data_IF_320497485855
#
_entry.id   IF_320497485855
#
_cell.length_a   1.000
_cell.length_b   1.000
_cell.length_c   1.000
_cell.angle_alpha   90.00
_cell.angle_beta   90.00
_cell.angle_gamma   90.00
#
_symmetry.space_group_name_H-M   'P 1'
#
loop_
_entity.id
_entity.type
_entity.pdbx_description
1 polymer ?
#
# COMPACT_ATOMS: atom_id res chain seq x y z
N UNK A 1 -26.23 1.86 -3.03
CA UNK A 1 -26.57 1.09 -1.70
C UNK A 1 -25.51 2.49 -0.35
N UNK A 2 -26.46 1.77 0.63
CA UNK A 2 -25.98 3.10 1.57
C UNK A 2 -25.01 2.13 2.88
N UNK A 3 -24.09 2.65 2.98
CA UNK A 3 -22.80 1.69 4.24
C UNK A 3 -23.57 2.68 5.54
N UNK A 4 -24.36 2.21 6.53
CA UNK A 4 -24.39 3.02 7.25
C UNK A 4 -23.36 2.88 8.74
N UNK A 5 -22.46 2.23 8.40
CA UNK A 5 -21.45 1.69 9.64
C UNK A 5 -19.90 1.76 9.21
N UNK A 6 -19.77 2.44 8.22
CA UNK A 6 -18.21 2.44 7.17
C UNK A 6 -17.00 2.42 8.19
N UNK A 7 -15.71 1.43 7.79
CA UNK A 7 -14.83 1.59 8.56
C UNK A 7 -14.28 2.73 7.82
N UNK A 8 -12.84 3.13 8.70
CA UNK A 8 -12.53 3.98 9.22
C UNK A 8 -11.18 4.46 8.73
N UNK A 9 -10.87 5.67 7.95
CA UNK A 9 -9.63 6.04 7.76
C UNK A 9 -8.47 7.00 9.08
N UNK A 10 -7.28 6.30 9.07
CA UNK A 10 -6.44 7.23 9.71
C UNK A 10 -5.31 7.91 9.47
N UNK A 11 -5.29 9.12 8.77
CA UNK A 11 -4.68 9.91 8.15
C UNK A 11 -3.61 10.48 8.93
N UNK A 12 -2.49 10.03 8.85
CA UNK A 12 -1.17 10.87 9.82
C UNK A 12 -0.27 11.56 9.00
N UNK A 13 0.10 12.46 9.57
CA UNK A 13 1.73 13.20 9.13
C UNK A 13 2.30 13.86 10.31
N UNK A 14 3.39 14.07 10.04
CA UNK A 14 4.66 14.90 11.04
C UNK A 14 4.18 16.25 11.32
N UNK A 15 4.47 16.27 12.74
CA UNK A 15 3.64 17.48 13.17
C UNK A 15 3.86 18.65 12.67
N UNK A 16 5.07 18.76 12.18
CA UNK A 16 5.61 20.06 11.07
C UNK A 16 5.01 20.36 9.51
N UNK A 17 4.05 18.98 9.30
CA UNK A 17 3.54 18.90 8.03
C UNK A 17 2.16 19.20 8.35
N UNK A 18 1.79 19.33 9.24
CA UNK A 18 0.17 19.75 9.47
C UNK A 18 -1.10 20.24 8.88
N UNK A 19 -0.48 21.04 7.82
CA UNK A 19 -0.91 22.01 6.77
C UNK A 19 -1.00 21.36 5.57
N UNK A 20 -0.02 20.22 5.29
CA UNK A 20 0.17 19.58 4.13
C UNK A 20 -1.45 18.08 4.53
N UNK A 21 -1.03 17.60 5.42
CA UNK A 21 -2.52 17.42 6.23
C UNK A 21 -3.89 17.67 6.09
N UNK A 22 -3.77 19.14 6.00
CA UNK A 22 -5.13 19.84 6.13
C UNK A 22 -5.41 20.03 4.39
N UNK A 23 -4.19 20.12 3.53
CA UNK A 23 -4.86 20.51 2.16
C UNK A 23 -5.13 19.36 1.53
N UNK A 24 -4.45 18.18 1.96
CA UNK A 24 -5.12 16.89 1.56
C UNK A 24 -6.15 16.43 1.43
N UNK A 25 -6.59 16.77 2.89
CA UNK A 25 -7.91 16.22 3.44
C UNK A 25 -9.19 17.01 3.14
N UNK A 26 -8.50 18.37 2.88
CA UNK A 26 -10.01 19.35 1.82
C UNK A 26 -9.50 19.25 0.21
N UNK A 27 -8.25 18.87 -0.69
CA UNK A 27 -8.53 18.22 -1.61
C UNK A 27 -9.47 16.92 -1.51
N UNK A 28 -9.91 16.33 -0.84
CA UNK A 28 -10.81 15.23 -0.81
C UNK A 28 -12.41 15.29 -1.05
N UNK A 29 -12.44 16.89 -0.64
CA UNK A 29 -14.06 17.13 -0.77
C UNK A 29 -13.98 18.17 -1.96
N UNK A 30 -14.66 17.68 -2.48
CA UNK A 30 -15.25 18.41 -4.30
C UNK A 30 -16.06 19.90 -3.46
N UNK A 31 -15.25 21.03 -3.63
CA UNK A 31 -15.69 22.57 -2.75
C UNK A 31 -16.88 22.17 -3.44
N UNK A 32 -18.07 22.89 -2.48
CA UNK A 32 -19.41 23.11 -4.04
C UNK A 32 -18.90 24.75 -4.38
N UNK A 33 -19.15 24.47 -5.48
CA UNK A 33 -19.36 25.84 -6.31
C UNK A 33 -19.86 26.81 -5.86
N UNK A 34 -19.32 27.98 -5.49
CA UNK A 34 -19.49 29.44 -4.88
C UNK A 34 -21.38 29.34 -5.07
N UNK A 35 -21.48 29.00 -3.86
CA UNK A 35 -22.74 30.03 -3.32
C UNK A 35 -23.23 29.58 -2.20
N UNK A 36 -22.34 30.51 -0.91
CA UNK A 36 -22.64 30.86 0.05
C UNK A 36 -21.55 32.00 0.53
N UNK A 37 -22.57 33.40 0.62
CA UNK A 37 -21.87 34.68 1.69
C UNK A 37 -20.64 34.62 2.16
N UNK A 38 -20.21 35.30 1.93
CA UNK A 38 -18.28 36.14 2.47
C UNK A 38 -19.07 36.18 3.83
N UNK A 39 -18.34 35.81 5.42
CA UNK A 39 -18.55 36.28 6.48
C UNK A 39 -18.25 37.76 6.47
N UNK A 40 -18.59 38.44 6.74
CA UNK A 40 -18.47 39.90 7.42
C UNK A 40 -17.53 40.48 7.92
N UNK A 41 -16.46 41.10 7.91
CA UNK A 41 -15.40 41.35 8.67
C UNK A 41 -15.52 42.66 9.27
N UNK A 42 -16.31 42.19 10.23
CA UNK A 42 -16.88 43.90 11.17
C UNK A 42 -17.41 43.26 12.61
N UNK A 43 -16.27 42.72 13.40
CA UNK A 43 -16.38 43.47 14.74
C UNK A 43 -15.24 42.98 15.49
N UNK A 44 -14.20 44.50 15.40
CA UNK A 44 -13.28 44.55 16.36
C UNK A 44 -13.42 44.78 17.63
N UNK A 45 -13.44 43.99 18.60
CA UNK A 45 -12.80 43.96 20.40
C UNK A 45 -11.96 43.41 20.49
N UNK A 46 -10.90 43.86 20.93
CA UNK A 46 -9.52 43.68 21.27
C UNK A 46 -9.56 42.90 22.78
N UNK A 47 -9.26 41.61 22.75
CA UNK A 47 -8.47 41.44 24.05
C UNK A 47 -6.96 40.97 24.17
N UNK A 48 -5.91 41.37 24.70
CA UNK A 48 -4.74 41.44 24.52
C UNK A 48 -4.08 40.33 25.02
N UNK A 49 -4.71 39.16 25.71
CA UNK A 49 -4.73 38.33 26.67
C UNK A 49 -4.77 37.07 26.08
N UNK A 50 -5.27 36.67 24.85
CA UNK A 50 -4.99 35.13 24.05
C UNK A 50 -3.17 34.93 23.49
N UNK A 51 -3.16 33.71 24.16
CA UNK A 51 -2.04 33.28 23.75
C UNK A 51 -2.88 32.19 22.87
N UNK A 52 -2.74 32.65 21.34
CA UNK A 52 -3.53 31.93 20.61
C UNK A 52 -3.02 30.43 20.06
N UNK A 53 -3.09 29.20 20.84
CA UNK A 53 -3.06 28.45 20.91
C UNK A 53 -4.16 27.99 19.15
N UNK A 54 -3.70 27.85 18.18
CA UNK A 54 -4.27 26.62 16.94
C UNK A 54 -5.13 25.74 17.50
N UNK A 55 -5.91 25.78 17.25
CA UNK A 55 -6.58 24.54 17.38
C UNK A 55 -6.05 23.42 16.67
N UNK A 56 -5.44 21.94 17.51
CA UNK A 56 -4.26 21.02 17.25
C UNK A 56 -5.03 20.20 16.12
N UNK A 57 -5.13 20.01 15.56
CA UNK A 57 -5.54 19.18 14.31
C UNK A 57 -5.52 17.55 14.78
N UNK A 58 -4.72 17.36 15.28
CA UNK A 58 -4.55 15.64 16.01
C UNK A 58 -5.59 15.32 16.59
N UNK A 59 -6.09 13.94 17.09
CA UNK A 59 -7.24 14.06 17.86
C UNK A 59 -8.54 14.07 16.91
N UNK A 60 -8.65 14.68 16.29
CA UNK A 60 -10.09 15.50 15.28
C UNK A 60 -10.62 14.36 14.25
N UNK A 61 -11.97 14.38 14.72
CA UNK A 61 -12.76 13.66 13.15
C UNK A 61 -12.90 14.12 12.51
N UNK A 62 -13.01 14.24 11.12
CA UNK A 62 -13.85 14.68 10.14
C UNK A 62 -14.59 13.66 9.11
N UNK A 63 -15.79 14.09 8.57
CA UNK A 63 -16.52 13.38 7.88
C UNK A 63 -16.45 13.46 6.67
N UNK A 64 -16.24 12.36 6.15
CA UNK A 64 -15.73 12.46 4.63
C UNK A 64 -16.95 11.77 3.72
N UNK A 65 -18.02 12.19 2.90
CA UNK A 65 -18.90 12.22 2.30
C UNK A 65 -18.41 11.42 0.70
N UNK A 66 -18.37 10.01 0.45
CA UNK A 66 -18.02 9.33 -0.36
C UNK A 66 -19.14 8.87 -1.41
N UNK A 67 -19.38 8.89 -2.17
CA UNK A 67 -20.36 8.88 -3.42
C UNK A 67 -20.04 8.47 -4.56
N UNK A 68 -20.14 6.67 -4.88
CA UNK A 68 -20.29 6.24 -6.20
C UNK A 68 -21.21 5.50 -6.55
N UNK A 69 -21.05 4.87 -7.67
CA UNK A 69 -22.22 4.55 -8.86
C UNK A 69 -22.33 3.17 -8.13
N UNK A 70 -21.64 2.75 -7.01
CA UNK A 70 -22.15 1.67 -6.21
C UNK A 70 -22.88 1.68 -4.97
N UNK A 71 -22.47 2.35 -4.00
CA UNK A 71 -22.38 2.80 -2.69
C UNK A 71 -22.53 4.14 -2.58
N UNK A 72 -23.12 4.38 -1.24
CA UNK A 72 -22.97 5.98 -0.71
C UNK A 72 -22.50 5.32 1.12
N UNK A 73 -21.14 6.07 1.82
CA UNK A 73 -21.00 6.28 3.13
C UNK A 73 -20.35 7.46 3.53
N UNK A 74 -20.59 7.75 4.51
CA UNK A 74 -20.08 9.24 5.72
C UNK A 74 -18.94 8.23 6.37
N UNK A 75 -17.89 8.20 5.58
CA UNK A 75 -16.37 7.48 6.48
C UNK A 75 -15.75 8.83 7.10
N UNK A 76 -15.98 8.14 8.85
CA UNK A 76 -14.55 8.62 9.54
C UNK A 76 -13.67 9.14 9.23
N UNK A 77 -13.01 10.65 8.85
CA UNK A 77 -11.38 10.55 8.88
C UNK A 77 -10.27 10.85 10.55
N UNK A 78 -10.11 10.35 10.97
CA UNK A 78 -9.55 10.61 12.07
C UNK A 78 -7.78 11.02 11.52
N UNK A 79 -7.64 12.41 12.07
CA UNK A 79 -6.64 13.16 11.86
C UNK A 79 -5.67 12.98 12.94
N UNK A 80 -4.05 12.63 12.82
CA UNK A 80 -3.35 12.47 13.69
C UNK A 80 -1.54 13.29 12.91
N UNK A 81 -1.54 13.86 14.45
CA UNK A 81 0.11 14.44 13.83
C UNK A 81 1.32 13.66 14.98
N UNK A 82 2.39 13.24 14.12
CA UNK A 82 3.16 12.30 14.75
C UNK A 82 4.81 13.21 15.34
N UNK A 83 4.80 13.17 16.57
CA UNK A 83 6.30 13.82 17.02
C UNK A 83 6.93 12.89 17.04
N UNK A 84 7.09 11.54 17.42
CA UNK A 84 7.94 10.41 17.14
C UNK A 84 7.28 9.34 16.64
N UNK A 85 7.61 9.00 15.09
CA UNK A 85 7.53 7.97 14.71
C UNK A 85 6.99 6.35 15.44
N UNK A 86 8.16 6.25 15.88
CA UNK A 86 8.61 5.18 16.66
C UNK A 86 8.02 5.06 18.02
N UNK A 87 7.23 5.94 18.54
CA UNK A 87 6.64 5.58 19.92
C UNK A 87 5.03 6.03 19.26
N UNK A 88 4.39 6.67 18.57
CA UNK A 88 3.33 6.18 17.86
C UNK A 88 3.38 4.99 17.12
N UNK A 89 4.08 4.44 16.72
CA UNK A 89 3.79 2.70 16.17
C UNK A 89 4.09 1.95 17.64
N UNK A 90 4.63 2.26 18.79
CA UNK A 90 4.55 1.33 19.41
C UNK A 90 3.58 1.24 20.42
N UNK A 91 2.85 2.68 20.42
CA UNK A 91 1.49 2.87 20.67
C UNK A 91 0.35 1.85 19.74
N UNK A 92 0.57 2.28 18.77
CA UNK A 92 -0.40 1.48 17.84
C UNK A 92 -0.61 -0.13 18.07
N UNK A 93 0.50 -0.32 18.00
CA UNK A 93 0.78 -2.25 17.87
C UNK A 93 0.90 -2.64 19.48
N UNK A 94 0.30 -2.06 20.45
CA UNK A 94 -0.31 -2.40 21.98
C UNK A 94 -1.32 -2.84 21.86
N UNK A 95 -1.39 -3.96 22.92
CA UNK A 95 -2.91 -4.60 23.00
C UNK A 95 -4.20 -3.71 23.14
N UNK A 96 -4.01 -2.73 23.85
CA UNK A 96 -4.65 -1.93 23.99
C UNK A 96 -5.25 -1.12 23.04
N UNK A 97 -4.45 -0.60 21.51
CA UNK A 97 -4.72 -0.32 20.75
C UNK A 97 -5.23 -1.23 19.64
N UNK A 98 -5.53 -2.73 19.72
CA UNK A 98 -6.37 -3.40 18.91
C UNK A 98 -7.76 -3.23 18.45
N UNK A 99 -8.24 -2.42 19.47
CA UNK A 99 -9.65 -2.32 18.94
C UNK A 99 -9.71 -1.05 17.77
N UNK A 100 -9.01 -0.02 18.05
CA UNK A 100 -8.83 1.19 16.94
C UNK A 100 -7.96 0.41 15.79
N UNK A 101 -7.66 -0.82 16.00
CA UNK A 101 -6.73 -1.39 14.61
C UNK A 101 -7.54 -1.63 13.36
N UNK A 102 -8.71 -2.61 14.65
CA UNK A 102 -9.64 -3.87 14.14
C UNK A 102 -10.66 -2.22 12.79
N UNK A 103 -11.43 -1.30 13.49
CA UNK A 103 -12.49 -0.87 12.92
C UNK A 103 -11.75 0.33 11.64
N UNK A 104 -9.73 0.03 11.38
CA UNK A 104 -9.99 0.79 9.93
C UNK A 104 -9.84 -0.05 8.79
N UNK A 105 -9.86 0.86 8.13
CA UNK A 105 -10.50 0.65 6.65
C UNK A 105 -9.87 1.33 5.55
N UNK A 106 -8.23 2.27 6.36
CA UNK A 106 -7.89 2.88 5.16
C UNK A 106 -6.66 3.88 6.00
N UNK A 107 -5.83 3.78 5.63
CA UNK A 107 -4.34 4.84 6.39
C UNK A 107 -4.05 5.28 5.05
N UNK A 108 -4.07 6.59 5.60
CA UNK A 108 -3.32 7.83 4.38
C UNK A 108 -2.36 8.25 5.36
N UNK A 109 -1.15 8.29 4.74
CA UNK A 109 0.16 9.06 5.32
C UNK A 109 0.65 10.34 4.42
N UNK A 110 0.41 11.55 4.99
CA UNK A 110 0.82 12.61 3.98
C UNK A 110 2.21 13.46 4.86
N UNK A 111 3.44 13.83 3.68
CA UNK A 111 4.38 13.97 3.88
C UNK A 111 4.82 14.90 3.52
N UNK A 112 5.68 16.19 3.37
CA UNK A 112 6.26 17.28 2.65
C UNK A 112 7.45 16.44 1.85
N UNK A 113 7.21 16.21 0.17
CA UNK A 113 8.71 15.70 -0.21
C UNK A 113 9.72 16.57 0.08
N UNK A 114 10.68 15.96 1.01
CA UNK A 114 11.95 16.56 0.98
C UNK A 114 13.25 17.69 -0.97
N UNK A 115 13.54 18.30 -0.39
CA UNK A 115 14.25 18.79 -1.81
C UNK A 115 15.28 17.40 -2.33
N UNK A 116 15.39 17.51 -3.84
CA UNK A 116 16.26 16.27 -4.57
C UNK A 116 17.85 16.73 -3.62
N UNK A 117 18.76 15.72 -3.57
CA UNK A 117 20.49 15.71 -3.09
C UNK A 117 20.67 16.83 -4.52
N UNK A 118 20.82 18.01 -3.59
CA UNK A 118 22.13 18.71 -4.68
C UNK A 118 23.10 18.31 -5.38
N UNK A 119 23.18 18.07 -6.26
CA UNK A 119 24.51 17.53 -6.65
C UNK A 119 25.80 18.20 -6.21
N UNK A 120 26.70 17.36 -5.57
CA UNK A 120 27.89 17.51 -5.17
C UNK A 120 28.83 18.78 -6.37
N UNK A 121 29.08 19.98 -6.09
CA UNK A 121 29.79 21.29 -7.10
C UNK A 121 30.56 20.34 -8.03
N UNK A 122 30.93 20.77 -9.03
CA UNK A 122 31.62 19.99 -9.89
C UNK A 122 33.29 20.69 -9.79
N UNK A 123 33.57 21.77 -8.47
CA UNK A 123 34.21 22.38 -8.12
C UNK A 123 34.50 22.04 -6.46
N UNK A 124 35.81 22.16 -6.03
CA UNK A 124 35.57 22.31 -4.58
C UNK A 124 35.34 23.54 -3.86
N UNK A 125 34.23 23.28 -3.23
CA UNK A 125 33.57 24.53 -2.47
C UNK A 125 34.29 24.77 -1.32
N UNK A 126 35.22 25.24 -1.10
CA UNK A 126 35.64 25.60 0.15
C UNK A 126 34.14 26.44 0.98
N UNK A 127 34.07 26.14 1.95
CA UNK A 127 32.66 26.98 2.70
C UNK A 127 31.63 25.70 2.62
N UNK A 128 31.37 24.83 3.46
CA UNK A 128 29.93 24.07 3.82
C UNK A 128 28.73 25.34 3.97
N UNK A 129 27.72 25.14 3.15
CA UNK A 129 26.99 26.42 3.87
C UNK A 129 25.76 25.62 4.95
N UNK A 130 25.65 25.98 5.92
CA UNK A 130 24.69 26.17 7.40
C UNK A 130 23.86 25.30 6.97
N UNK A 131 22.83 25.41 5.79
CA UNK A 131 21.80 24.55 5.55
C UNK A 131 21.90 23.68 5.40
N UNK A 132 22.57 22.49 4.89
CA UNK A 132 23.04 21.15 4.31
C UNK A 132 22.20 19.95 5.27
N UNK A 133 22.51 20.44 6.66
CA UNK A 133 22.44 19.79 7.62
C UNK A 133 20.54 19.58 7.98
N UNK A 134 20.01 20.53 8.21
CA UNK A 134 18.87 20.32 8.40
C UNK A 134 17.65 19.85 7.13
N UNK A 135 18.24 19.67 5.77
CA UNK A 135 17.56 18.74 4.83
C UNK A 135 17.99 17.59 4.96
N UNK A 136 18.94 16.85 5.38
CA UNK A 136 19.25 15.55 6.13
C UNK A 136 18.51 15.18 6.87
N UNK A 137 18.22 15.96 7.80
CA UNK A 137 17.55 15.47 9.08
C UNK A 137 15.97 15.37 8.66
N UNK A 138 15.15 16.62 7.91
CA UNK A 138 13.80 16.22 7.10
C UNK A 138 13.87 14.87 6.50
N UNK A 139 14.51 14.73 5.49
CA UNK A 139 14.67 13.45 4.90
C UNK A 139 14.83 12.46 5.47
N UNK A 140 15.00 11.89 6.15
CA UNK A 140 15.19 11.15 7.54
C UNK A 140 13.99 10.67 8.36
N UNK A 141 13.78 12.07 8.65
CA UNK A 141 11.82 12.38 9.64
C UNK A 141 11.29 11.66 8.59
N UNK A 142 10.78 11.58 7.69
CA UNK A 142 9.80 11.35 6.11
C UNK A 142 9.98 9.57 6.50
N UNK A 143 11.47 9.33 6.32
CA UNK A 143 11.79 7.96 6.01
C UNK A 143 10.88 7.02 7.41
N UNK A 144 12.02 7.79 8.25
CA UNK A 144 11.50 6.87 9.46
C UNK A 144 9.78 7.21 10.05
N UNK A 145 9.00 8.28 9.24
CA UNK A 145 7.73 8.46 9.46
C UNK A 145 6.91 7.28 8.83
N UNK A 146 7.28 7.13 7.56
CA UNK A 146 6.95 6.39 6.38
C UNK A 146 7.62 4.71 6.68
N UNK A 147 8.41 4.29 7.80
CA UNK A 147 9.17 2.76 7.83
C UNK A 147 7.90 2.70 9.17
N UNK A 148 7.91 3.50 9.94
CA UNK A 148 6.81 3.27 11.46
C UNK A 148 5.23 2.98 11.03
N UNK A 149 5.16 3.95 10.29
CA UNK A 149 3.16 3.68 9.49
C UNK A 149 3.19 2.00 8.91
N UNK A 150 4.40 2.17 8.11
CA UNK A 150 4.53 0.85 7.33
C UNK A 150 4.28 -0.39 8.60
N UNK A 151 5.25 -0.27 9.55
CA UNK A 151 5.68 -1.21 10.61
C UNK A 151 4.11 -1.82 10.89
N UNK A 152 2.90 -0.09 11.34
CA UNK A 152 1.70 -0.70 11.91
C UNK A 152 0.98 -1.32 10.62
N UNK A 153 1.05 -0.84 9.71
CA UNK A 153 0.48 -1.48 8.65
C UNK A 153 0.68 -3.31 8.55
N UNK A 154 2.09 -3.80 8.46
CA UNK A 154 2.19 -4.93 8.30
C UNK A 154 2.27 -6.03 9.89
N UNK A 155 2.28 -5.41 10.52
CA UNK A 155 2.38 -6.15 12.14
C UNK A 155 1.05 -5.50 12.29
N UNK A 156 0.20 -4.57 12.69
CA UNK A 156 -1.06 -4.07 13.25
C UNK A 156 -2.48 -4.64 12.66
N UNK A 157 -2.24 -4.33 10.83
CA UNK A 157 -3.56 -4.44 10.16
C UNK A 157 -3.51 -5.44 9.46
N UNK A 158 -2.30 -6.80 9.56
CA UNK A 158 -2.36 -7.72 9.05
C UNK A 158 -1.38 -7.63 7.31
N UNK A 159 -1.19 -6.93 6.91
CA UNK A 159 0.00 -7.05 6.18
C UNK A 159 -0.62 -6.72 4.72
N UNK A 160 0.03 -7.66 4.04
CA UNK A 160 -0.83 -8.46 3.03
C UNK A 160 -2.21 -9.05 2.91
N UNK A 161 -2.70 -8.97 3.97
CA UNK A 161 -4.11 -10.17 4.39
C UNK A 161 -4.76 -8.80 4.68
N UNK A 162 -4.59 -7.66 4.86
CA UNK A 162 -5.53 -6.64 4.89
C UNK A 162 -6.04 -6.38 3.95
N UNK A 163 -7.28 -5.97 4.05
CA UNK A 163 -7.85 -5.78 3.20
C UNK A 163 -8.53 -4.49 2.78
N UNK A 164 -7.86 -3.47 3.55
CA UNK A 164 -7.79 -1.65 3.60
C UNK A 164 -6.89 -1.20 2.96
N UNK A 165 -7.16 -0.01 2.68
CA UNK A 165 -6.10 0.77 1.82
C UNK A 165 -5.25 1.75 2.48
N UNK A 166 -3.93 1.73 1.95
CA UNK A 166 -2.76 2.07 3.15
C UNK A 166 -2.19 3.01 1.61
N UNK A 167 -1.90 4.31 1.73
CA UNK A 167 -1.52 5.38 0.62
C UNK A 167 -0.87 6.18 1.44
N UNK A 168 0.71 6.31 0.80
CA UNK A 168 1.37 7.69 1.36
C UNK A 168 1.26 8.56 -0.09
N UNK A 169 1.07 9.81 0.70
CA UNK A 169 0.83 10.92 -0.31
C UNK A 169 2.03 11.72 0.14
N UNK A 170 3.03 11.99 -1.13
CA UNK A 170 4.12 12.96 -0.80
C UNK A 170 3.84 14.50 -1.77
N UNK A 171 3.76 15.67 -0.82
CA UNK A 171 3.05 16.66 -1.82
C UNK A 171 4.61 17.42 -1.41
N UNK A 172 4.49 18.15 -2.90
CA UNK A 172 5.64 19.29 -3.38
C UNK A 172 5.07 20.16 -3.38
N UNK A 173 6.17 21.54 -2.18
CA UNK A 173 6.15 22.52 -2.71
C UNK A 173 6.33 23.53 -3.52
N UNK A 174 5.79 23.41 -4.58
CA UNK A 174 5.60 24.12 -5.74
C UNK A 174 6.48 25.70 -5.54
N UNK A 175 7.83 25.92 -5.64
CA UNK A 175 8.33 27.08 -5.41
C UNK A 175 9.29 27.84 -6.49
N UNK A 176 9.53 26.99 -7.36
CA UNK A 176 10.69 27.29 -8.33
C UNK A 176 9.77 26.69 -9.47
N UNK A 177 9.02 26.96 -10.47
CA UNK A 177 8.82 26.99 -12.07
C UNK A 177 10.23 26.60 -13.29
N UNK A 178 10.98 26.00 -12.56
CA UNK A 178 12.56 25.74 -12.75
C UNK A 178 12.39 24.61 -13.50
N UNK A 179 12.56 24.24 -14.99
CA UNK A 179 12.47 22.92 -15.10
C UNK A 179 13.66 22.06 -14.92
N UNK A 180 12.94 21.33 -13.69
CA UNK A 180 13.40 19.98 -13.18
C UNK A 180 13.73 19.22 -14.59
N UNK A 181 14.77 18.21 -15.09
CA UNK A 181 14.58 17.58 -16.30
C UNK A 181 13.76 16.42 -15.80
N UNK A 182 12.87 16.06 -16.47
CA UNK A 182 11.56 15.02 -15.92
C UNK A 182 12.34 13.61 -15.35
N UNK A 183 13.39 13.47 -16.13
CA UNK A 183 14.31 12.75 -15.89
C UNK A 183 14.88 12.68 -13.83
N UNK A 184 15.30 13.52 -14.04
CA UNK A 184 15.86 13.71 -12.01
C UNK A 184 14.77 13.78 -11.55
N UNK A 185 13.54 14.28 -12.14
CA UNK A 185 12.54 14.54 -10.88
C UNK A 185 11.66 12.96 -11.11
N UNK A 186 12.07 12.33 -12.08
CA UNK A 186 11.38 11.18 -11.83
C UNK A 186 12.08 10.20 -11.24
N UNK A 187 13.54 10.05 -11.17
CA UNK A 187 14.55 9.41 -10.22
C UNK A 187 14.66 9.63 -8.68
N UNK A 188 14.50 11.16 -8.50
CA UNK A 188 13.83 11.43 -6.90
C UNK A 188 12.64 10.79 -6.20
N UNK A 189 11.44 10.81 -7.71
CA UNK A 189 10.55 9.92 -6.82
C UNK A 189 10.67 8.62 -6.35
N UNK A 190 10.98 8.21 -6.66
CA UNK A 190 11.34 6.36 -7.24
C UNK A 190 11.68 6.88 -6.02
N UNK A 191 12.92 6.54 -5.49
CA UNK A 191 12.81 6.44 -4.06
C UNK A 191 11.72 6.54 -2.88
N UNK A 192 10.77 7.40 -3.38
CA UNK A 192 9.88 7.23 -2.32
C UNK A 192 9.14 6.41 -2.54
N UNK A 193 8.35 6.19 -3.99
CA UNK A 193 7.72 4.89 -4.61
C UNK A 193 8.16 3.92 -3.81
N UNK A 194 9.79 3.40 -3.97
CA UNK A 194 10.15 1.88 -3.41
C UNK A 194 9.86 2.17 -2.24
N UNK A 195 10.44 3.18 -1.02
CA UNK A 195 10.23 3.09 0.41
C UNK A 195 8.62 2.75 0.78
N UNK A 196 7.64 3.57 0.13
CA UNK A 196 6.18 3.05 0.57
C UNK A 196 6.01 1.59 0.21
N UNK A 197 5.83 1.05 -1.11
CA UNK A 197 6.05 0.20 -1.68
C UNK A 197 6.64 -1.13 -0.40
N UNK A 198 7.87 -0.91 0.20
CA UNK A 198 7.97 -1.73 1.11
C UNK A 198 7.68 -2.04 2.27
N UNK A 199 6.90 -0.48 2.56
CA UNK A 199 5.75 -0.45 3.64
C UNK A 199 4.84 -1.18 3.47
N UNK A 200 4.23 -1.60 2.20
CA UNK A 200 2.87 -1.98 2.10
C UNK A 200 2.31 -1.11 1.79
N UNK A 201 2.46 0.59 1.28
CA UNK A 201 2.12 1.35 1.06
C UNK A 201 2.05 2.10 -0.51
N UNK A 202 1.24 2.27 -1.34
CA UNK A 202 1.27 3.30 -2.80
C UNK A 202 1.32 4.31 -2.00
N UNK A 203 2.23 4.69 -3.22
CA UNK A 203 3.11 6.14 -3.40
C UNK A 203 2.23 6.41 -3.95
N UNK A 204 1.37 8.08 -3.75
CA UNK A 204 0.87 8.69 -4.93
C UNK A 204 1.06 10.42 -4.33
N UNK A 205 2.17 10.88 -5.72
CA UNK A 205 2.66 12.42 -5.82
C UNK A 205 1.58 13.36 -5.81
N UNK A 206 1.75 14.69 -5.20
CA UNK A 206 0.71 15.44 -5.07
C UNK A 206 1.58 16.92 -4.94
N UNK A 207 0.90 17.76 -5.88
CA UNK A 207 1.38 19.05 -6.48
C UNK A 207 0.97 19.64 -5.46
N UNK A 208 1.49 20.77 -4.29
CA UNK A 208 0.72 21.34 -3.80
C UNK A 208 -0.58 22.73 -4.59
N UNK A 209 0.24 22.59 -5.81
CA UNK A 209 -0.99 23.95 -6.88
C UNK A 209 -1.63 22.97 -7.12
N UNK A 210 -1.99 21.18 -6.96
CA UNK A 210 -2.89 20.21 -7.37
C UNK A 210 -3.93 20.50 -6.09
N UNK A 211 -3.49 20.60 -5.13
CA UNK A 211 -4.56 21.09 -3.92
C UNK A 211 -4.84 22.31 -3.48
N UNK A 212 -4.54 23.57 -4.41
CA UNK A 212 -5.08 24.43 -3.85
C UNK A 212 -5.86 25.28 -5.49
N UNK A 213 -5.39 24.73 -6.60
CA UNK A 213 -5.88 24.88 -7.97
C UNK A 213 -7.61 24.75 -7.80
N UNK A 214 -7.96 25.38 -8.76
CA UNK A 214 -9.92 25.41 -8.85
C UNK A 214 -9.93 24.24 -9.73
N UNK A 215 -9.03 23.76 -11.12
CA UNK A 215 -9.54 22.67 -11.81
C UNK A 215 -9.83 21.13 -11.09
N UNK A 216 -10.63 20.71 -11.16
CA UNK A 216 -10.94 19.28 -10.88
C UNK A 216 -10.12 18.17 -11.46
N UNK A 217 -8.92 17.95 -10.22
CA UNK A 217 -7.91 17.51 -10.68
C UNK A 217 -8.84 15.80 -11.72
N UNK A 218 -9.77 15.61 -11.46
CA UNK A 218 -10.49 14.13 -11.58
C UNK A 218 -9.92 13.45 -12.67
N UNK A 219 -8.78 14.65 -13.57
CA UNK A 219 -8.49 13.92 -15.23
C UNK A 219 -7.21 13.62 -15.00
N UNK A 220 -6.48 14.39 -14.44
CA UNK A 220 -4.40 14.40 -14.71
C UNK A 220 -4.62 12.65 -14.40
N UNK A 221 -4.03 12.53 -15.88
CA UNK A 221 -4.03 10.84 -15.95
C UNK A 221 -2.41 11.09 -17.05
N UNK A 222 -1.59 10.17 -16.38
CA UNK A 222 -0.43 9.67 -16.75
C UNK A 222 -0.41 9.60 -18.24
N UNK A 223 1.17 8.71 -19.40
CA UNK A 223 0.82 8.34 -19.98
C UNK A 223 0.07 7.19 -20.67
N UNK A 224 -0.27 6.58 -19.79
CA UNK A 224 -0.73 4.98 -19.45
C UNK A 224 -2.04 5.54 -19.59
N UNK A 225 -2.74 6.58 -19.35
CA UNK A 225 -3.98 6.91 -19.09
C UNK A 225 -4.85 6.57 -17.49
N UNK A 226 -4.06 6.52 -16.38
CA UNK A 226 -4.18 5.93 -15.38
C UNK A 226 -4.08 7.50 -14.65
N UNK A 227 -4.91 7.32 -13.46
CA UNK A 227 -5.54 8.30 -12.66
C UNK A 227 -4.03 8.69 -11.59
N UNK A 228 -3.79 10.51 -11.20
CA UNK A 228 -2.66 10.25 -10.77
C UNK A 228 -2.69 11.67 -9.78
N UNK A 229 -2.52 12.47 -8.85
CA UNK A 229 -1.99 13.49 -8.10
C UNK A 229 -3.25 12.86 -7.40
N UNK A 230 -4.26 14.17 -6.87
CA UNK A 230 -5.11 13.76 -6.10
C UNK A 230 -6.17 12.68 -6.96
N UNK A 231 -6.33 12.60 -7.99
CA UNK A 231 -7.76 12.17 -8.59
C UNK A 231 -7.40 10.80 -8.26
N UNK A 232 -5.74 10.29 -8.13
CA UNK A 232 -5.74 8.55 -8.35
C UNK A 232 -6.01 8.39 -6.52
N UNK A 233 -5.68 9.15 -5.12
CA UNK A 233 -6.40 9.30 -3.57
C UNK A 233 -7.76 9.06 -3.96
N UNK A 234 -8.46 9.72 -4.87
CA UNK A 234 -9.90 9.91 -4.81
C UNK A 234 -10.40 8.40 -5.71
N UNK A 235 -9.66 8.14 -6.31
CA UNK A 235 -10.05 6.60 -6.88
C UNK A 235 -9.71 5.56 -5.93
N UNK A 236 -8.76 5.53 -5.75
CA UNK A 236 -8.44 4.26 -4.07
C UNK A 236 -9.22 4.67 -3.49
N UNK A 237 -9.76 5.59 -2.45
CA UNK A 237 -10.77 5.67 -2.07
C UNK A 237 -12.45 5.40 -2.18
N UNK A 238 -12.60 5.37 -3.34
CA UNK A 238 -13.86 5.74 -3.71
C UNK A 238 -13.56 3.70 -4.39
N UNK A 239 -12.62 3.07 -4.71
CA UNK A 239 -12.65 1.79 -4.69
C UNK A 239 -12.49 0.96 -3.52
N UNK A 240 -11.78 0.88 -2.60
CA UNK A 240 -12.08 0.84 -1.34
C UNK A 240 -13.54 -0.20 -0.99
N UNK A 241 -13.30 -1.03 -0.54
CA UNK A 241 -14.69 -1.55 0.58
C UNK A 241 -14.71 -0.95 2.33
N UNK A 242 -15.91 -0.21 2.30
CA UNK A 242 -15.77 0.27 3.34
C UNK A 242 -16.48 -0.27 4.72
N UNK A 243 -16.98 -1.13 4.22
CA UNK A 243 -18.39 -2.32 4.73
C UNK A 243 -17.26 -2.88 5.80
N UNK A 244 -18.40 -3.35 6.91
CA UNK A 244 -17.83 -4.28 8.53
C UNK A 244 -16.95 -3.00 9.35
N UNK A 245 -17.13 -1.98 9.48
CA UNK A 245 -16.93 -0.53 10.50
C UNK A 245 -17.51 -0.70 11.85
N UNK A 246 -18.65 -1.93 11.84
CA UNK A 246 -19.25 -1.66 13.48
C UNK A 246 -19.06 -2.77 13.94
N UNK A 247 -18.86 -2.19 15.62
CA UNK A 247 -18.36 -2.93 16.40
C UNK A 247 -19.51 -4.29 17.08
N UNK A 248 -20.79 -4.69 16.22
CA UNK A 248 -21.73 -5.86 16.06
C UNK A 248 -21.40 -6.87 15.87
N UNK A 249 -20.37 -7.82 17.05
CA UNK A 249 -20.25 -8.65 16.70
C UNK A 249 -18.88 -9.62 17.53
N UNK A 250 -18.49 -8.90 18.45
CA UNK A 250 -18.28 -10.20 19.65
C UNK A 250 -19.17 -10.68 19.88
N UNK A 251 -19.36 -11.78 19.25
CA UNK A 251 -20.17 -13.37 18.92
C UNK A 251 -19.67 -14.29 19.09
N UNK A 252 -19.57 -15.10 19.81
CA UNK A 252 -19.50 -16.66 20.11
C UNK A 252 -18.71 -17.46 18.53
N UNK A 253 -17.46 -17.27 18.80
CA UNK A 253 -16.72 -18.61 18.08
C UNK A 253 -16.72 -19.67 19.11
N UNK A 254 -18.36 -19.91 19.16
CA UNK A 254 -18.66 -21.25 20.13
C UNK A 254 -18.49 -22.60 18.87
N UNK A 255 -17.16 -23.21 19.58
CA UNK A 255 -16.54 -24.46 19.24
C UNK A 255 -17.88 -25.49 19.57
N UNK A 256 -18.50 -25.78 18.74
CA UNK A 256 -19.45 -26.67 18.14
C UNK A 256 -18.78 -28.17 18.41
N UNK A 257 -18.28 -28.18 19.88
CA UNK A 257 -17.98 -29.45 19.96
C UNK A 257 -19.27 -30.30 19.69
N UNK A 258 -19.70 -31.07 18.65
CA UNK A 258 -20.82 -32.29 18.86
C UNK A 258 -19.91 -33.65 19.45
N UNK A 259 -20.56 -33.88 20.42
CA UNK A 259 -20.74 -35.41 21.08
C UNK A 259 -21.15 -36.13 19.59
N UNK A 260 -20.06 -36.49 19.58
CA UNK A 260 -20.29 -38.16 18.87
C UNK A 260 -20.58 -39.08 19.78
N UNK A 261 -21.39 -39.51 20.49
CA UNK A 261 -21.34 -40.60 21.14
C UNK A 261 -22.44 -41.60 19.94
N UNK A 262 -22.15 -42.83 19.67
CA UNK A 262 -23.00 -44.03 20.37
C UNK A 262 -23.92 -44.66 19.33
N UNK A 263 -24.06 -45.95 18.73
CA UNK A 263 -24.41 -46.76 18.47
C UNK A 263 -25.94 -46.80 17.60
N UNK A 264 -26.02 -48.06 16.51
CA UNK A 264 -27.15 -48.39 16.56
C UNK A 264 -26.74 -49.17 14.94
N UNK A 265 -26.68 -50.31 14.32
CA UNK A 265 -26.23 -50.61 12.76
C UNK A 265 -27.86 -51.29 12.66
N UNK A 266 -27.46 -51.48 11.27
CA UNK A 266 -28.55 -52.75 10.08
C UNK A 266 -29.15 -52.08 9.25
N UNK A 267 -29.28 -52.48 8.03
CA UNK A 267 -29.75 -53.15 6.89
C UNK A 267 -30.80 -52.82 6.16
N UNK A 268 -31.17 -52.14 4.93
CA UNK A 268 -32.00 -52.34 3.76
C UNK A 268 -32.04 -51.72 2.36
N UNK A 269 -32.14 -53.27 1.86
CA UNK A 269 -31.60 -53.01 0.44
C UNK A 269 -32.81 -52.30 0.08
N UNK A 270 -32.92 -51.22 -1.44
CA UNK A 270 -34.41 -50.92 -2.20
C UNK A 270 -33.52 -50.47 -3.67
N UNK A 271 -33.99 -50.24 -5.15
CA UNK A 271 -33.37 -50.30 -6.09
C UNK A 271 -34.59 -49.04 -6.80
N UNK A 272 -33.13 -48.32 -8.06
CA UNK A 272 -33.51 -47.77 -9.31
C UNK A 272 -34.50 -46.26 -9.15
N UNK A 273 -33.57 -45.31 -10.29
CA UNK A 273 -34.14 -45.02 -11.59
C UNK A 273 -34.72 -43.42 -11.25
N UNK A 274 -34.40 -42.47 -11.74
CA UNK A 274 -35.00 -41.53 -12.81
C UNK A 274 -34.92 -39.69 -12.21
N UNK A 275 -33.84 -39.54 -13.63
CA UNK A 275 -33.69 -37.89 -13.62
C UNK A 275 -34.00 -37.11 -12.91
N UNK A 276 -33.00 -36.20 -12.61
CA UNK A 276 -32.64 -34.51 -12.84
C UNK A 276 -33.20 -33.49 -12.17
N UNK A 277 -32.28 -32.53 -11.75
CA UNK A 277 -32.22 -30.99 -11.82
C UNK A 277 -32.31 -30.80 -10.50
N UNK A 278 -31.64 -29.59 -10.19
CA UNK A 278 -31.42 -28.76 -8.86
C UNK A 278 -29.99 -28.75 -7.55
N UNK A 279 -29.48 -28.04 -8.19
CA UNK A 279 -28.51 -27.06 -7.63
C UNK A 279 -27.71 -27.69 -6.53
N UNK A 280 -26.51 -26.83 -6.23
CA UNK A 280 -24.91 -26.80 -5.14
C UNK A 280 -24.60 -27.88 -5.30
N UNK A 281 -23.19 -27.03 -6.27
CA UNK A 281 -22.01 -27.73 -6.57
C UNK A 281 -21.64 -26.94 -5.52
N UNK A 282 -20.63 -26.80 -4.01
CA UNK A 282 -19.48 -26.83 -3.52
C UNK A 282 -18.41 -26.94 -4.40
N UNK A 283 -18.02 -25.79 -4.65
CA UNK A 283 -16.82 -25.80 -5.39
C UNK A 283 -15.93 -25.10 -4.54
N UNK A 284 -15.71 -26.64 -4.09
CA UNK A 284 -14.05 -26.86 -3.31
C UNK A 284 -12.93 -26.61 -3.82
N UNK A 285 -12.10 -25.46 -3.88
CA UNK A 285 -11.24 -24.59 -4.55
C UNK A 285 -9.94 -25.66 -4.40
N UNK A 286 -9.79 -26.27 -5.56
CA UNK A 286 -8.34 -27.42 -5.29
C UNK A 286 -7.01 -26.51 -5.91
N UNK A 287 -6.61 -26.53 -5.09
CA UNK A 287 -5.20 -24.91 -5.66
C UNK A 287 -4.26 -26.03 -6.48
N UNK A 288 -4.38 -27.13 -6.53
CA UNK A 288 -3.37 -28.14 -7.43
C UNK A 288 -4.18 -27.79 -9.02
N UNK A 289 -5.31 -27.59 -9.11
CA UNK A 289 -6.01 -27.53 -10.48
C UNK A 289 -6.05 -26.53 -11.66
N UNK A 290 -5.65 -25.16 -10.94
CA UNK A 290 -5.29 -24.18 -11.88
C UNK A 290 -3.81 -24.18 -13.15
N UNK A 291 -4.52 -24.70 -13.81
CA UNK A 291 -3.82 -25.17 -15.86
C UNK A 291 -3.40 -23.83 -15.77
N UNK A 292 -2.14 -23.69 -15.51
CA UNK A 292 -1.08 -22.58 -15.84
C UNK A 292 0.16 -23.67 -17.02
N UNK A 293 -0.42 -24.02 -17.94
CA UNK A 293 0.44 -24.92 -18.55
C UNK A 293 1.52 -25.05 -18.64
N UNK A 294 2.22 -25.91 -17.66
CA UNK A 294 3.35 -25.99 -17.65
C UNK A 294 3.71 -27.46 -16.42
N UNK A 295 3.33 -28.13 -17.51
CA UNK A 295 3.30 -30.06 -16.72
C UNK A 295 4.64 -30.20 -15.93
N UNK A 296 5.15 -30.82 -14.96
CA UNK A 296 6.18 -31.26 -14.55
C UNK A 296 6.66 -32.13 -15.51
N UNK A 297 6.56 -32.41 -16.82
CA UNK A 297 7.52 -33.07 -17.47
C UNK A 297 8.19 -31.77 -17.98
N UNK A 298 7.60 -30.79 -18.35
CA UNK A 298 8.37 -29.30 -19.42
C UNK A 298 9.12 -28.89 -18.11
N UNK A 299 9.43 -29.08 -16.71
CA UNK A 299 10.28 -29.34 -16.00
C UNK A 299 11.58 -29.99 -15.81
N UNK A 300 11.03 -30.84 -16.15
CA UNK A 300 12.27 -32.23 -16.10
C UNK A 300 13.24 -32.08 -17.30
N UNK A 301 12.35 -31.61 -18.68
CA UNK A 301 13.07 -31.15 -19.84
C UNK A 301 14.04 -30.25 -19.63
N UNK A 302 13.56 -29.08 -19.19
CA UNK A 302 14.42 -27.98 -18.69
C UNK A 302 15.55 -28.29 -17.35
N UNK A 303 14.97 -29.28 -16.82
CA UNK A 303 16.27 -29.82 -15.94
C UNK A 303 17.23 -30.49 -16.42
N UNK A 304 16.82 -31.73 -17.50
CA UNK A 304 17.53 -32.36 -18.37
C UNK A 304 18.61 -31.17 -19.34
N UNK A 305 18.04 -30.30 -19.61
CA UNK A 305 18.70 -29.45 -20.83
C UNK A 305 19.92 -28.68 -20.00
N UNK A 306 19.62 -27.81 -18.57
CA UNK A 306 20.46 -27.43 -17.86
C UNK A 306 21.59 -28.29 -17.67
N UNK A 307 21.46 -29.82 -17.10
CA UNK A 307 22.12 -30.70 -16.36
C UNK A 307 22.76 -31.24 -17.50
N UNK A 308 22.27 -31.75 -18.79
CA UNK A 308 22.74 -32.91 -19.73
C UNK A 308 23.96 -32.02 -20.57
N UNK A 309 24.04 -31.12 -20.36
CA UNK A 309 25.46 -30.20 -21.37
C UNK A 309 26.63 -30.58 -21.34
N UNK A 310 27.47 -31.87 -20.45
CA UNK A 310 28.41 -32.02 -20.12
C UNK A 310 28.45 -33.39 -20.47
N UNK A 311 28.82 -33.71 -21.46
CA UNK A 311 29.29 -35.13 -22.30
C UNK A 311 30.59 -35.55 -21.83
N UNK A 312 30.55 -37.01 -21.40
CA UNK A 312 31.10 -37.70 -21.09
C UNK A 312 32.87 -37.94 -20.26
N UNK A 313 32.28 -38.70 -19.04
CA UNK A 313 33.52 -39.25 -18.90
C UNK A 313 33.55 -39.77 -17.19
N UNK A 314 32.92 -41.17 -17.23
CA UNK A 314 33.27 -42.13 -16.54
C UNK A 314 33.26 -41.87 -15.03
N UNK A 315 32.44 -42.65 -14.26
CA UNK A 315 32.51 -43.00 -12.95
C UNK A 315 32.40 -42.09 -11.84
N UNK A 316 31.51 -41.60 -10.87
CA UNK A 316 31.19 -41.85 -9.36
C UNK A 316 29.93 -41.69 -9.30
N UNK A 317 29.51 -42.19 -8.20
CA UNK A 317 28.26 -41.29 -7.63
C UNK A 317 28.58 -39.94 -6.50
N UNK A 318 28.75 -38.46 -7.61
CA UNK A 318 29.01 -37.65 -6.96
C UNK A 318 27.58 -37.00 -6.07
N UNK A 319 27.69 -37.45 -5.05
CA UNK A 319 26.75 -36.85 -4.03
C UNK A 319 26.47 -35.41 -4.34
N UNK A 320 25.44 -35.44 -5.00
CA UNK A 320 24.46 -34.00 -5.28
C UNK A 320 25.32 -32.84 -3.92
N UNK A 321 26.39 -32.11 -3.97
CA UNK A 321 27.11 -31.29 -3.11
C UNK A 321 26.04 -30.39 -2.47
N UNK A 322 26.23 -30.35 -0.48
CA UNK A 322 25.23 -29.47 -0.31
C UNK A 322 25.24 -27.64 -1.23
N UNK A 323 26.56 -27.32 -1.36
CA UNK A 323 26.92 -26.43 -2.46
C UNK A 323 26.16 -26.66 -3.55
N UNK A 324 25.69 -27.40 -4.40
CA UNK A 324 25.03 -27.33 -5.79
C UNK A 324 23.23 -27.10 -5.08
N UNK A 325 22.84 -27.85 -3.68
CA UNK A 325 21.46 -27.67 -3.57
C UNK A 325 21.36 -26.29 -3.49
N UNK A 326 22.60 -25.23 -2.37
CA UNK A 326 21.96 -24.48 -2.12
C UNK A 326 22.51 -23.30 -3.26
N UNK A 327 23.42 -23.48 -4.25
CA UNK A 327 23.20 -22.58 -5.69
C UNK A 327 21.98 -23.03 -6.26
N UNK A 328 20.99 -24.35 -5.91
CA UNK A 328 19.52 -24.09 -7.05
C UNK A 328 18.76 -23.63 -5.98
N UNK A 329 18.74 -23.24 -4.52
CA UNK A 329 18.20 -22.82 -4.00
C UNK A 329 17.97 -21.10 -4.10
N UNK A 330 19.46 -20.70 -4.09
CA UNK A 330 19.59 -19.64 -4.47
C UNK A 330 19.02 -18.88 -5.86
N UNK A 331 19.33 -19.80 -6.59
CA UNK A 331 18.12 -19.44 -7.80
C UNK A 331 16.66 -19.43 -8.12
N UNK A 332 16.67 -20.94 -7.44
CA UNK A 332 15.27 -20.56 -7.27
C UNK A 332 14.92 -19.34 -6.58
N UNK A 333 15.31 -18.69 -5.24
CA UNK A 333 14.70 -17.44 -4.78
C UNK A 333 14.72 -16.87 -5.44
N UNK A 334 16.28 -16.33 -6.01
CA UNK A 334 16.17 -15.20 -7.25
C UNK A 334 14.89 -15.48 -8.24
N UNK A 335 14.97 -16.29 -9.04
CA UNK A 335 14.03 -16.97 -9.99
C UNK A 335 12.13 -16.25 -9.32
N UNK A 336 11.94 -16.73 -8.69
CA UNK A 336 10.85 -16.11 -7.64
C UNK A 336 10.81 -15.06 -6.92
N UNK A 337 11.48 -13.77 -6.81
CA UNK A 337 12.04 -12.57 -6.03
C UNK A 337 11.43 -11.80 -7.78
N UNK A 338 12.29 -12.55 -8.53
CA UNK A 338 11.79 -11.90 -10.32
C UNK A 338 10.42 -12.29 -10.92
N UNK A 339 9.74 -13.71 -10.44
CA UNK A 339 8.76 -13.86 -11.19
C UNK A 339 7.72 -12.76 -10.25
N UNK A 340 8.38 -12.65 -8.75
CA UNK A 340 6.54 -11.51 -8.31
C UNK A 340 6.96 -10.60 -8.42
N UNK A 341 8.03 -10.25 -8.62
CA UNK A 341 8.43 -8.35 -9.23
C UNK A 341 7.85 -8.15 -10.31
N UNK A 342 7.32 -9.31 -11.75
CA UNK A 342 7.47 -9.08 -12.66
C UNK A 342 5.48 -10.08 -12.84
N UNK A 343 4.88 -10.08 -11.96
CA UNK A 343 3.61 -10.19 -11.62
C UNK A 343 2.49 -9.04 -12.57
N UNK A 344 3.39 -8.13 -12.09
CA UNK A 344 1.99 -6.56 -12.47
C UNK A 344 2.68 -6.14 -13.78
N UNK A 345 3.84 -6.82 -14.55
CA UNK A 345 4.21 -5.72 -15.52
C UNK A 345 3.69 -6.44 -17.14
N UNK A 346 3.23 -5.74 -18.04
CA UNK A 346 3.16 -6.48 -19.46
C UNK A 346 3.84 -7.62 -19.87
N UNK A 347 3.86 -8.44 -20.80
CA UNK A 347 3.85 -9.84 -21.54
C UNK A 347 5.55 -9.12 -21.57
N UNK A 348 5.56 -7.95 -23.03
CA UNK A 348 7.00 -8.08 -23.24
C UNK A 348 8.00 -7.26 -22.60
N UNK A 349 7.91 -6.90 -21.53
CA UNK A 349 8.26 -6.24 -20.18
C UNK A 349 8.73 -7.57 -19.30
N UNK A 350 8.08 -8.47 -19.08
CA UNK A 350 7.61 -9.55 -17.73
C UNK A 350 8.73 -10.76 -18.72
N UNK A 351 8.58 -10.57 -20.37
CA UNK A 351 9.47 -11.75 -20.95
C UNK A 351 11.03 -11.35 -21.20
N UNK A 352 11.43 -9.70 -20.89
CA UNK A 352 12.48 -9.26 -21.09
C UNK A 352 13.36 -9.07 -20.05
N UNK A 353 12.52 -8.84 -18.78
CA UNK A 353 13.14 -9.25 -17.14
C UNK A 353 13.51 -10.21 -16.43
N UNK A 354 12.27 -11.60 -16.87
CA UNK A 354 12.85 -12.72 -16.95
C UNK A 354 13.88 -13.44 -18.01
N UNK A 355 14.21 -13.08 -18.80
CA UNK A 355 15.55 -12.99 -20.54
C UNK A 355 16.94 -12.62 -19.17
N UNK A 356 16.59 -11.36 -19.10
CA UNK A 356 17.88 -10.86 -17.95
C UNK A 356 17.92 -11.49 -16.98
N UNK A 357 17.27 -11.49 -15.82
CA UNK A 357 17.21 -12.45 -14.23
C UNK A 357 18.10 -13.61 -14.39
N UNK A 358 17.30 -14.57 -16.05
CA UNK A 358 18.09 -15.98 -16.46
C UNK A 358 19.84 -15.68 -16.83
N UNK A 359 19.89 -14.85 -17.85
CA UNK A 359 21.04 -14.45 -18.02
C UNK A 359 22.36 -13.70 -16.93
N UNK A 360 21.57 -13.24 -15.76
CA UNK A 360 22.35 -13.41 -14.99
C UNK A 360 22.55 -14.25 -13.82
N UNK A 361 21.65 -14.87 -13.45
CA UNK A 361 21.92 -16.14 -12.81
C UNK A 361 22.65 -16.91 -13.87
N UNK A 362 22.85 -17.28 -14.93
CA UNK A 362 23.65 -18.06 -16.25
C UNK A 362 25.18 -17.53 -15.77
N UNK A 363 25.39 -16.86 -15.46
CA UNK A 363 26.37 -15.69 -15.47
C UNK A 363 26.95 -15.92 -14.23
N UNK A 364 26.27 -16.64 -13.01
CA UNK A 364 27.20 -16.33 -11.34
C UNK A 364 26.76 -17.74 -11.07
N UNK A 365 26.55 -18.71 -11.77
CA UNK A 365 27.17 -20.02 -12.13
C UNK A 365 28.20 -20.49 -12.94
#
# INVERSE_FOLDING_TARGET
MEISNPRRILAVSLTDSAQHLSDVIRGTHPTPTASSSSPDPSHSASDPDSDAHAPSLAGTTHPFALSTAYYTASIPIWLDLIASPAEWASSFLSPEAKEVLEVLGGVVVVFALPPPPSRPPSRPAAHSSPGQHDQGGKREQVRELITHVGKVVREGLGGWEWDGLAVGVGVSSNSNGGAVVEEEEAGFLDEWEDLCAECGLEFVHVSRAGLVGKAPDDEKRNEFGERTGMARVMEALQANDWSGGGLEGGGDGKEEEEDHEGEGGRDGKGRRRGEKEGDEADLDFDPESLDFGFDREDFVGLRKAIWGGAEDGDGEDEDVGEEDVQKLERMMLKLQAVRDASAGLPEDQRRRMAARAVGEVMKEL
#
